data_IF_022793464940
#
_entry.id   IF_022793464940
#
_cell.length_a   1.000
_cell.length_b   1.000
_cell.length_c   1.000
_cell.angle_alpha   90.00
_cell.angle_beta   90.00
_cell.angle_gamma   90.00
#
_symmetry.space_group_name_H-M   'P 1'
#
loop_
_entity.id
_entity.type
_entity.pdbx_description
1 polymer ?
#
# COMPACT_ATOMS: atom_id res chain seq x y z
N UNK A 1 35.92 41.80 -34.10
CA UNK A 1 35.37 40.35 -33.08
C UNK A 1 34.19 40.53 -32.73
N UNK A 2 33.68 39.43 -33.61
CA UNK A 2 32.13 39.44 -33.17
C UNK A 2 32.48 38.02 -32.03
N UNK A 3 32.14 38.41 -30.88
CA UNK A 3 31.93 37.12 -30.11
C UNK A 3 30.82 36.61 -30.09
N UNK A 4 30.62 34.64 -30.82
CA UNK A 4 29.52 34.41 -30.71
C UNK A 4 29.34 33.65 -28.85
N UNK A 5 28.44 33.99 -28.37
CA UNK A 5 28.22 33.96 -27.39
C UNK A 5 27.51 31.94 -27.52
N UNK A 6 27.86 31.41 -26.97
CA UNK A 6 27.20 29.33 -27.04
C UNK A 6 25.84 29.64 -26.49
N UNK A 7 25.18 29.41 -27.34
CA UNK A 7 23.64 28.81 -26.62
C UNK A 7 23.63 27.67 -25.43
N UNK A 8 23.00 28.10 -24.31
CA UNK A 8 22.49 27.40 -23.46
C UNK A 8 21.78 26.19 -23.88
N UNK A 9 22.26 24.88 -23.73
CA UNK A 9 20.90 24.17 -24.45
C UNK A 9 19.74 24.40 -23.29
N UNK A 10 18.27 24.47 -23.71
CA UNK A 10 17.22 24.70 -23.14
C UNK A 10 16.90 23.55 -22.57
N UNK A 11 17.25 23.29 -21.36
CA UNK A 11 17.12 22.32 -20.27
C UNK A 11 15.72 21.36 -20.59
N UNK A 12 15.09 20.57 -21.12
CA UNK A 12 13.54 19.68 -21.52
C UNK A 12 13.09 20.19 -20.49
N UNK A 13 12.54 21.16 -20.42
CA UNK A 13 11.23 21.25 -19.74
C UNK A 13 10.72 19.97 -19.40
N UNK A 14 10.08 19.53 -18.17
CA UNK A 14 9.19 18.43 -17.58
C UNK A 14 7.82 19.00 -18.45
N UNK A 15 7.25 18.00 -18.92
CA UNK A 15 5.75 18.28 -19.54
C UNK A 15 4.48 18.43 -18.63
N UNK A 16 3.96 18.70 -18.96
CA UNK A 16 2.42 18.63 -18.36
C UNK A 16 1.92 17.94 -17.54
N UNK A 17 2.29 16.97 -18.72
CA UNK A 17 1.64 15.16 -18.20
C UNK A 17 2.65 14.61 -17.15
N UNK A 18 3.85 15.37 -16.68
CA UNK A 18 4.44 14.46 -16.07
C UNK A 18 4.61 15.26 -14.67
N UNK A 19 3.62 16.38 -14.56
CA UNK A 19 3.63 17.28 -13.62
C UNK A 19 1.96 16.52 -13.24
N UNK A 20 1.10 16.60 -13.68
CA UNK A 20 -0.16 15.97 -12.81
C UNK A 20 -0.10 14.74 -12.85
N UNK A 21 1.33 13.67 -13.36
CA UNK A 21 1.50 12.18 -12.51
C UNK A 21 2.43 12.59 -11.47
N UNK A 22 3.16 14.09 -11.29
CA UNK A 22 3.97 13.87 -10.00
C UNK A 22 2.93 14.53 -8.87
N UNK A 23 2.16 15.76 -9.27
CA UNK A 23 1.21 15.94 -8.37
C UNK A 23 -0.15 14.51 -7.87
N UNK A 24 -0.43 13.60 -8.78
CA UNK A 24 -1.15 12.80 -8.34
C UNK A 24 -0.37 11.71 -7.46
N UNK A 25 0.59 11.44 -7.67
CA UNK A 25 1.67 10.45 -6.73
C UNK A 25 2.03 11.59 -5.40
N UNK A 26 2.25 12.44 -5.56
CA UNK A 26 2.41 13.37 -4.01
C UNK A 26 1.29 13.30 -3.50
N UNK A 27 0.36 13.85 -3.68
CA UNK A 27 -0.94 13.66 -3.17
C UNK A 27 -1.62 12.55 -3.10
N UNK A 28 -1.50 11.28 -3.68
CA UNK A 28 -1.70 10.08 -3.10
C UNK A 28 -1.09 9.43 -1.77
N UNK A 29 0.59 9.81 -1.65
CA UNK A 29 1.24 9.45 -0.63
C UNK A 29 1.45 10.54 0.52
N UNK A 30 0.77 11.65 0.19
CA UNK A 30 0.28 12.22 1.61
C UNK A 30 -1.13 11.74 2.04
N UNK A 31 -2.29 11.82 1.46
CA UNK A 31 -3.32 11.06 1.50
C UNK A 31 -2.91 9.92 2.42
N UNK A 32 -2.11 8.97 1.57
CA UNK A 32 -1.88 7.63 2.57
C UNK A 32 -1.18 7.82 3.72
N UNK A 33 -0.20 9.01 3.85
CA UNK A 33 0.31 9.16 5.05
C UNK A 33 -0.50 9.84 6.36
N UNK A 34 -1.48 10.56 5.95
CA UNK A 34 -2.43 10.86 6.97
C UNK A 34 -3.51 10.16 7.47
N UNK A 35 -3.90 8.63 6.34
CA UNK A 35 -4.67 8.16 6.94
C UNK A 35 -4.11 6.79 7.43
N UNK A 36 -3.36 6.79 7.45
CA UNK A 36 -2.34 5.85 7.78
C UNK A 36 -2.06 5.97 9.42
N UNK A 37 -1.44 7.48 10.05
CA UNK A 37 -1.43 8.24 10.94
C UNK A 37 -3.19 8.36 11.69
N UNK A 38 -4.41 8.28 11.49
CA UNK A 38 -5.76 8.59 11.63
C UNK A 38 -6.12 7.39 12.00
N UNK A 39 -5.78 6.18 11.38
CA UNK A 39 -5.93 4.95 11.65
C UNK A 39 -5.48 4.42 13.05
N UNK A 40 -4.09 4.14 12.86
CA UNK A 40 -3.11 4.13 13.93
C UNK A 40 -4.03 4.78 15.65
N UNK A 41 -4.05 6.20 15.15
CA UNK A 41 -4.88 6.66 16.24
C UNK A 41 -6.27 6.79 16.83
N UNK A 42 -6.99 6.01 15.39
CA UNK A 42 -8.42 5.52 16.09
C UNK A 42 -8.65 3.80 16.56
N UNK A 43 -7.33 3.28 16.59
CA UNK A 43 -6.89 1.89 17.06
C UNK A 43 -7.01 1.67 18.53
N UNK A 44 -5.72 3.02 18.55
CA UNK A 44 -4.93 3.83 20.29
C UNK A 44 -6.27 4.11 21.07
N UNK A 45 -6.87 4.91 20.36
CA UNK A 45 -7.76 5.47 21.22
C UNK A 45 -8.72 4.76 22.52
N UNK A 46 -9.09 3.61 21.67
CA UNK A 46 -10.22 2.61 22.39
C UNK A 46 -9.50 1.82 23.77
N UNK A 47 -8.28 1.57 23.25
CA UNK A 47 -7.23 0.41 24.44
C UNK A 47 -6.81 1.40 25.43
N UNK A 48 -6.69 2.97 25.16
CA UNK A 48 -6.18 3.50 26.38
C UNK A 48 -7.34 3.98 27.17
N UNK A 49 -8.70 4.05 26.80
CA UNK A 49 -9.72 5.02 27.27
C UNK A 49 -10.87 3.75 27.78
N UNK A 50 -10.71 2.28 28.67
CA UNK A 50 -11.21 1.87 28.83
C UNK A 50 -12.77 2.32 29.54
N UNK A 51 -13.30 3.54 29.24
CA UNK A 51 -14.54 3.92 29.79
C UNK A 51 -15.38 4.40 28.93
N UNK A 52 -15.25 4.12 27.40
CA UNK A 52 -15.56 4.31 26.60
C UNK A 52 -16.40 3.08 25.95
N UNK A 53 -17.82 2.98 26.99
CA UNK A 53 -19.24 2.37 26.87
C UNK A 53 -19.37 1.48 25.56
N UNK A 54 -20.30 0.41 25.53
CA UNK A 54 -20.66 -0.69 24.43
C UNK A 54 -20.43 -0.24 22.82
N UNK A 55 -20.98 0.94 22.96
CA UNK A 55 -21.55 1.14 21.86
C UNK A 55 -20.68 2.32 20.62
N UNK A 56 -19.61 2.91 21.62
CA UNK A 56 -18.00 3.30 20.96
C UNK A 56 -17.49 2.18 20.75
N UNK A 57 -16.84 1.21 21.22
CA UNK A 57 -16.35 0.38 21.06
C UNK A 57 -16.36 -0.86 19.51
N UNK A 58 -17.82 -0.64 19.54
CA UNK A 58 -17.98 -1.60 17.73
C UNK A 58 -18.01 -0.70 16.98
N UNK A 59 -18.27 1.02 17.02
CA UNK A 59 -18.24 1.62 16.31
C UNK A 59 -16.99 2.46 16.02
N UNK A 60 -16.37 2.46 16.87
CA UNK A 60 -14.49 2.67 17.09
C UNK A 60 -13.90 1.60 15.75
N UNK A 61 -14.28 0.39 16.17
CA UNK A 61 -13.49 -1.03 15.70
C UNK A 61 -13.84 -0.49 14.11
N UNK A 62 -15.00 -0.34 13.64
CA UNK A 62 -15.42 -0.95 12.53
C UNK A 62 -14.88 0.75 11.92
N UNK A 63 -14.81 2.07 12.35
CA UNK A 63 -14.05 3.51 11.29
C UNK A 63 -12.07 2.69 11.54
N UNK A 64 -12.10 2.21 12.52
CA UNK A 64 -10.61 2.05 12.76
C UNK A 64 -10.04 1.20 11.84
N UNK A 65 -11.02 -0.20 11.47
CA UNK A 65 -10.91 -1.23 10.40
C UNK A 65 -11.10 -0.77 9.11
N UNK A 66 -12.18 0.27 8.92
CA UNK A 66 -12.60 0.88 7.16
C UNK A 66 -11.00 1.61 7.18
N UNK A 67 -10.76 2.71 8.21
CA UNK A 67 -9.85 3.16 7.99
C UNK A 67 -8.51 2.87 7.51
N UNK A 68 -8.04 1.34 8.16
CA UNK A 68 -6.93 0.61 7.58
C UNK A 68 -7.07 -0.22 6.40
N UNK A 69 -8.12 -0.30 5.62
CA UNK A 69 -9.07 -0.81 4.49
C UNK A 69 -8.42 0.20 3.54
N UNK A 70 -8.75 1.28 3.71
CA UNK A 70 -8.60 2.56 2.94
C UNK A 70 -7.30 2.98 2.56
N UNK A 71 -6.80 3.15 3.74
CA UNK A 71 -4.91 3.13 3.84
C UNK A 71 -4.32 2.17 2.22
N UNK A 72 -4.61 0.66 2.75
CA UNK A 72 -3.75 -0.23 2.01
C UNK A 72 -4.28 0.10 0.37
N UNK A 73 -5.47 -0.17 0.33
CA UNK A 73 -6.18 -0.01 -0.79
C UNK A 73 -5.67 1.39 -2.16
N UNK A 74 -5.63 2.26 -1.14
CA UNK A 74 -5.04 3.54 -1.88
C UNK A 74 -3.52 3.46 -1.85
N UNK A 75 -2.75 2.44 -1.21
CA UNK A 75 -1.21 2.08 -1.62
C UNK A 75 -1.21 0.88 -2.61
N UNK A 76 -2.32 0.08 -2.95
CA UNK A 76 -2.14 -0.85 -4.31
C UNK A 76 -2.51 0.03 -5.27
N UNK A 77 -3.76 1.06 -5.52
CA UNK A 77 -3.71 2.19 -6.42
C UNK A 77 -2.50 2.91 -6.89
N UNK A 78 -1.80 2.86 -5.98
CA UNK A 78 -0.26 3.62 -6.41
C UNK A 78 0.73 2.42 -6.96
N UNK A 79 1.03 1.20 -6.22
CA UNK A 79 1.80 0.64 -7.29
C UNK A 79 1.06 0.16 -8.53
N UNK A 80 -0.14 -0.02 -8.60
CA UNK A 80 -0.70 -0.67 -9.57
C UNK A 80 -0.29 0.48 -10.62
N UNK A 81 -1.11 1.57 -10.60
CA UNK A 81 -0.81 2.90 -11.48
C UNK A 81 0.46 3.17 -11.76
N UNK A 82 1.55 2.78 -10.94
CA UNK A 82 3.11 3.08 -11.54
C UNK A 82 3.60 1.50 -12.36
N UNK A 83 2.69 0.63 -11.77
CA UNK A 83 3.17 -0.43 -12.94
C UNK A 83 2.00 -0.12 -14.57
N UNK A 84 1.10 0.36 -14.49
CA UNK A 84 0.62 0.96 -15.74
C UNK A 84 1.51 1.95 -16.32
N UNK A 85 2.27 3.14 -15.18
CA UNK A 85 3.15 4.02 -16.44
C UNK A 85 4.33 3.67 -16.53
N UNK A 86 5.01 2.16 -15.51
CA UNK A 86 5.95 1.52 -16.44
C UNK A 86 6.21 0.71 -18.09
N UNK A 87 5.05 0.11 -18.23
CA UNK A 87 4.25 -0.73 -18.79
C UNK A 87 3.58 0.30 -20.25
N UNK A 88 3.60 1.57 -20.17
CA UNK A 88 3.05 2.39 -21.24
C UNK A 88 2.32 2.71 -21.40
N UNK A 89 1.68 2.69 -20.73
CA UNK A 89 0.39 2.65 -20.52
C UNK A 89 -0.67 0.88 -21.25
N UNK A 90 -0.03 0.17 -21.62
CA UNK A 90 -0.38 -1.03 -22.11
C UNK A 90 -1.82 -1.68 -21.79
N UNK A 91 -2.84 -2.11 -22.72
CA UNK A 91 -4.49 -1.68 -22.50
C UNK A 91 -4.27 -3.17 -21.44
N UNK A 92 -3.76 -3.97 -21.83
CA UNK A 92 -3.70 -5.36 -21.53
C UNK A 92 -2.87 -5.21 -19.75
N UNK A 93 -2.32 -4.62 -19.65
CA UNK A 93 -1.77 -4.34 -18.18
C UNK A 93 -2.77 -3.35 -17.16
N UNK A 94 -3.18 -2.46 -18.40
CA UNK A 94 -4.05 -1.55 -17.50
C UNK A 94 -5.92 -2.79 -17.12
N UNK A 95 -5.78 -3.66 -18.17
CA UNK A 95 -7.27 -4.15 -17.57
C UNK A 95 -6.65 -5.43 -16.73
N UNK A 96 -5.47 -6.00 -17.03
CA UNK A 96 -5.67 -6.72 -15.61
C UNK A 96 -5.03 -6.25 -14.02
N UNK A 97 -4.92 -4.69 -14.27
CA UNK A 97 -4.46 -3.87 -12.74
C UNK A 97 -5.92 -3.90 -12.47
N UNK A 98 -7.41 -3.56 -13.00
CA UNK A 98 -8.45 -3.26 -12.90
C UNK A 98 -8.81 -4.78 -12.27
N UNK A 99 -8.80 -6.01 -12.64
CA UNK A 99 -9.30 -7.06 -12.49
C UNK A 99 -8.37 -7.08 -11.03
N UNK A 100 -7.09 -7.17 -10.36
CA UNK A 100 -6.49 -7.60 -9.36
C UNK A 100 -7.30 -6.70 -8.52
N UNK A 101 -6.99 -5.24 -8.76
CA UNK A 101 -7.99 -4.32 -8.33
C UNK A 101 -8.96 -4.50 -7.66
N UNK A 102 -10.25 -5.13 -8.32
CA UNK A 102 -11.16 -5.49 -8.05
C UNK A 102 -11.24 -6.71 -7.68
N UNK A 103 -10.74 -7.66 -7.50
CA UNK A 103 -10.39 -8.64 -6.49
C UNK A 103 -10.12 -8.21 -4.98
N UNK A 104 -9.00 -6.89 -4.39
CA UNK A 104 -8.50 -6.41 -3.61
C UNK A 104 -10.31 -5.76 -2.79
N UNK A 105 -10.62 -5.23 -4.01
CA UNK A 105 -12.13 -4.38 -3.43
C UNK A 105 -12.92 -5.12 -2.65
N UNK A 106 -13.39 -6.57 -3.30
CA UNK A 106 -14.23 -7.58 -2.44
C UNK A 106 -13.69 -8.18 -1.12
N UNK A 107 -12.72 -8.82 -0.55
CA UNK A 107 -11.96 -8.86 -0.27
C UNK A 107 -11.85 -7.65 1.08
N UNK A 108 -11.87 -6.92 0.59
CA UNK A 108 -12.23 -5.64 1.80
C UNK A 108 -13.15 -5.11 1.88
N UNK A 109 -14.45 -5.56 1.37
CA UNK A 109 -15.54 -5.15 1.38
C UNK A 109 -16.20 -6.42 2.03
N UNK A 110 -15.73 -7.99 2.16
CA UNK A 110 -16.27 -8.82 2.56
C UNK A 110 -15.35 -8.65 4.11
N UNK A 111 -14.18 -8.38 4.28
CA UNK A 111 -13.43 -8.18 6.01
C UNK A 111 -13.99 -7.12 6.52
N UNK A 112 -14.67 -5.91 6.11
CA UNK A 112 -15.32 -4.82 7.21
C UNK A 112 -16.61 -5.44 7.10
N UNK A 113 -17.16 -6.21 6.55
CA UNK A 113 -18.84 -6.56 6.16
C UNK A 113 -19.06 -7.94 7.99
N UNK A 114 -17.95 -8.37 8.30
CA UNK A 114 -17.55 -9.82 8.66
C UNK A 114 -16.93 -9.77 10.11
N UNK A 115 -15.76 -8.82 9.75
CA UNK A 115 -15.03 -8.40 10.85
C UNK A 115 -15.51 -7.62 11.73
N UNK A 116 -15.38 -7.13 13.38
CA UNK A 116 -15.71 -6.44 14.23
C UNK A 116 -15.44 -6.79 15.39
N UNK A 117 -15.87 -5.29 16.39
CA UNK A 117 -15.19 -5.38 17.55
C UNK A 117 -16.83 -5.69 18.50
N UNK A 118 -15.82 -6.48 19.96
CA UNK A 118 -17.15 -6.60 20.37
C UNK A 118 -16.33 -6.65 21.93
N UNK A 119 -17.46 -6.25 22.96
CA UNK A 119 -17.39 -5.31 24.20
C UNK A 119 -16.89 -6.30 25.28
N UNK A 120 -16.10 -7.36 25.44
CA UNK A 120 -16.27 -7.76 27.07
C UNK A 120 -16.36 -7.26 28.57
N UNK A 121 -17.55 -7.37 29.18
CA UNK A 121 -18.06 -7.22 30.40
C UNK A 121 -17.31 -7.70 31.55
N UNK A 122 -16.41 -8.89 31.26
CA UNK A 122 -15.78 -9.02 32.28
C UNK A 122 -14.38 -8.55 32.53
N UNK A 123 -13.59 -7.68 31.67
CA UNK A 123 -12.39 -7.17 31.53
C UNK A 123 -12.31 -6.07 31.11
N UNK A 124 -13.30 -5.39 30.99
CA UNK A 124 -13.85 -4.35 30.48
C UNK A 124 -13.11 -3.24 29.32
N UNK A 125 -12.61 -4.30 28.44
CA UNK A 125 -12.02 -4.51 26.96
C UNK A 125 -12.69 -4.48 25.82
N UNK A 126 -12.32 -3.88 24.74
CA UNK A 126 -12.77 -3.51 23.43
C UNK A 126 -12.31 -4.84 22.52
N UNK A 127 -12.49 -5.53 22.23
CA UNK A 127 -11.79 -7.32 21.53
C UNK A 127 -12.12 -6.99 19.66
N UNK A 128 -10.85 -6.86 18.97
CA UNK A 128 -11.38 -7.29 17.52
C UNK A 128 -11.22 -8.84 17.35
N UNK A 129 -12.17 -9.06 17.12
CA UNK A 129 -12.89 -10.59 16.20
C UNK A 129 -12.55 -10.05 14.23
N UNK A 130 -11.19 -10.59 14.36
CA UNK A 130 -11.40 -11.08 12.49
C UNK A 130 -11.53 -12.21 12.07
N UNK A 131 -12.94 -11.86 10.93
CA UNK A 131 -13.08 -13.06 10.26
C UNK A 131 -12.15 -14.16 9.43
N UNK A 132 -11.59 -15.12 10.08
CA UNK A 132 -10.35 -15.98 9.79
C UNK A 132 -9.94 -15.97 7.78
N UNK A 133 -11.31 -16.65 7.26
CA UNK A 133 -11.59 -16.06 6.14
C UNK A 133 -10.71 -14.69 5.21
N UNK A 134 -11.79 -13.92 5.67
CA UNK A 134 -11.15 -12.48 5.33
C UNK A 134 -10.22 -12.27 5.40
N UNK A 135 -9.03 -12.36 6.60
CA UNK A 135 -8.33 -12.14 6.67
C UNK A 135 -7.33 -12.58 5.91
N UNK A 136 -7.28 -14.30 5.57
CA UNK A 136 -6.67 -14.93 4.60
C UNK A 136 -6.69 -14.27 3.07
N UNK A 137 -7.92 -14.31 2.62
CA UNK A 137 -8.37 -13.80 1.39
C UNK A 137 -7.90 -12.65 0.89
N UNK A 138 -7.83 -11.75 1.88
CA UNK A 138 -7.73 -10.02 2.24
C UNK A 138 -6.14 -9.97 1.91
N UNK A 139 -5.36 -10.87 2.68
CA UNK A 139 -3.43 -10.94 2.53
C UNK A 139 -3.04 -11.74 1.32
N UNK A 140 -3.77 -12.97 0.89
CA UNK A 140 -3.29 -13.68 -0.27
C UNK A 140 -3.38 -12.12 -1.38
N UNK A 141 -4.66 -11.52 -1.48
CA UNK A 141 -4.84 -10.98 -2.35
C UNK A 141 -4.27 -9.67 -2.93
N UNK A 142 -3.06 -9.14 -1.37
CA UNK A 142 -2.19 -8.44 -1.17
C UNK A 142 -0.46 -9.08 -2.17
N UNK A 143 -0.23 -10.51 -1.94
CA UNK A 143 0.42 -11.04 -2.43
C UNK A 143 0.76 -10.91 -4.03
N UNK A 144 -0.50 -11.15 -4.20
CA UNK A 144 -0.70 -11.25 -5.61
C UNK A 144 -0.80 -9.99 -6.33
N UNK A 145 -1.33 -9.06 -5.95
CA UNK A 145 -1.31 -7.57 -6.46
C UNK A 145 0.55 -7.34 -5.88
N UNK A 146 0.91 -7.73 -5.63
CA UNK A 146 2.75 -7.26 -5.29
C UNK A 146 3.34 -8.31 -5.83
N UNK A 147 2.97 -9.32 -6.53
CA UNK A 147 3.53 -10.12 -7.02
C UNK A 147 3.26 -9.71 -8.87
N UNK A 148 2.02 -9.86 -9.22
CA UNK A 148 1.79 -9.11 -10.21
C UNK A 148 2.43 -7.43 -10.86
N UNK A 149 2.72 -6.84 -10.06
CA UNK A 149 3.28 -5.47 -10.13
C UNK A 149 5.10 -6.04 -10.06
N UNK A 150 5.41 -6.75 -9.09
CA UNK A 150 6.96 -7.37 -9.41
C UNK A 150 7.34 -7.54 -11.43
N UNK A 151 6.32 -8.49 -11.68
CA UNK A 151 6.33 -9.68 -12.78
C UNK A 151 6.30 -8.37 -13.95
N UNK A 152 5.25 -7.56 -14.37
CA UNK A 152 4.87 -6.30 -14.69
C UNK A 152 6.19 -5.59 -15.08
N UNK A 153 7.34 -4.93 -13.85
CA UNK A 153 8.19 -3.98 -13.86
C UNK A 153 9.17 -5.10 -14.68
N UNK A 154 9.54 -6.42 -14.02
CA UNK A 154 10.82 -6.97 -14.50
C UNK A 154 10.61 -7.00 -15.93
N UNK A 155 9.18 -7.57 -16.44
CA UNK A 155 9.08 -7.90 -17.71
C UNK A 155 9.19 -6.97 -18.73
N UNK A 156 8.67 -5.54 -18.77
CA UNK A 156 8.79 -4.29 -19.52
C UNK A 156 10.47 -3.82 -18.53
N UNK A 157 10.81 -3.49 -17.95
CA UNK A 157 12.00 -2.90 -17.62
C UNK A 157 13.13 -4.01 -18.34
N UNK A 158 12.90 -5.31 -18.33
CA UNK A 158 13.96 -6.22 -19.47
C UNK A 158 13.89 -6.02 -20.84
N UNK A 159 12.63 -5.50 -21.12
CA UNK A 159 12.86 -4.82 -22.42
C UNK A 159 13.22 -3.60 -23.02
N UNK A 160 13.08 -2.73 -21.52
CA UNK A 160 13.56 -1.38 -22.07
C UNK A 160 15.68 -1.62 -21.68
N UNK A 161 15.80 -2.23 -20.83
CA UNK A 161 17.10 -2.92 -20.16
C UNK A 161 17.94 -3.49 -21.64
N UNK A 162 17.63 -3.78 -22.48
CA UNK A 162 18.08 -4.27 -23.82
C UNK A 162 18.98 -3.24 -24.64
N UNK A 163 18.41 -1.80 -24.36
CA UNK A 163 18.96 -0.63 -25.15
C UNK A 163 19.30 0.17 -24.32
N UNK A 164 19.94 0.65 -23.22
CA UNK A 164 20.07 1.96 -22.35
C UNK A 164 21.45 1.34 -21.05
N UNK A 165 22.43 1.76 -20.97
CA UNK A 165 23.40 2.25 -19.86
C UNK A 165 23.19 1.88 -18.50
N UNK A 166 24.11 1.11 -17.72
CA UNK A 166 24.60 0.16 -16.61
C UNK A 166 23.63 0.66 -15.16
N UNK A 167 23.95 2.54 -15.25
CA UNK A 167 23.57 2.97 -14.04
C UNK A 167 21.89 2.81 -13.11
N UNK A 168 21.27 3.12 -14.10
CA UNK A 168 19.83 3.74 -13.78
C UNK A 168 18.68 2.45 -13.29
N UNK A 169 19.90 1.09 -14.67
CA UNK A 169 19.29 -0.14 -13.65
C UNK A 169 19.00 -0.92 -12.20
N UNK A 170 20.09 -0.89 -11.91
CA UNK A 170 20.39 -1.32 -10.52
C UNK A 170 19.04 -0.71 -9.84
N UNK A 171 19.19 0.64 -9.43
CA UNK A 171 18.32 1.16 -8.39
C UNK A 171 17.02 0.75 -8.75
N UNK A 172 16.93 1.20 -10.15
CA UNK A 172 15.35 0.64 -10.24
C UNK A 172 14.86 -0.65 -9.84
N UNK A 173 15.58 -1.74 -10.30
CA UNK A 173 15.57 -3.25 -9.95
C UNK A 173 15.40 -3.55 -8.37
N UNK A 174 16.52 -3.24 -7.92
CA UNK A 174 16.64 -3.40 -6.17
C UNK A 174 15.61 -2.97 -5.30
N UNK A 175 15.20 -1.41 -6.07
CA UNK A 175 14.00 -1.02 -5.19
C UNK A 175 12.64 -1.98 -4.95
N UNK A 176 12.60 -2.44 -6.46
CA UNK A 176 11.05 -2.79 -7.01
C UNK A 176 10.87 -4.46 -6.18
N UNK A 177 12.03 -5.01 -6.50
CA UNK A 177 12.58 -6.87 -6.02
C UNK A 177 12.49 -6.49 -4.17
N UNK A 178 13.18 -5.45 -3.91
CA UNK A 178 13.29 -5.59 -2.71
C UNK A 178 11.80 -4.98 -1.32
N UNK A 179 11.46 -4.18 -2.30
CA UNK A 179 9.95 -4.37 -1.50
C UNK A 179 8.80 -5.03 -1.53
N UNK A 180 9.21 -5.87 -2.80
CA UNK A 180 7.88 -7.13 -2.84
C UNK A 180 8.52 -8.29 -1.89
N UNK A 181 9.52 -8.66 -1.69
CA UNK A 181 10.09 -9.69 -1.08
C UNK A 181 9.76 -9.09 0.25
N UNK A 182 9.94 -7.70 1.09
CA UNK A 182 9.97 -7.25 2.17
C UNK A 182 8.34 -7.19 2.36
N UNK A 183 7.37 -6.85 1.31
CA UNK A 183 6.23 -7.30 1.61
C UNK A 183 5.29 -8.84 1.65
N UNK A 184 5.82 -9.59 0.90
CA UNK A 184 5.78 -11.11 1.04
C UNK A 184 6.21 -11.34 2.20
N UNK A 185 7.08 -11.34 2.80
CA UNK A 185 7.80 -11.61 4.40
C UNK A 185 6.65 -11.01 5.30
N UNK A 186 6.28 -10.03 5.41
CA UNK A 186 5.24 -9.31 6.09
C UNK A 186 4.12 -9.95 6.17
N UNK A 187 3.15 -9.78 4.48
CA UNK A 187 2.25 -10.98 4.47
C UNK A 187 2.20 -12.14 4.84
N UNK A 188 3.11 -13.14 4.46
CA UNK A 188 3.15 -14.53 5.05
C UNK A 188 3.32 -14.26 6.50
N UNK A 189 3.49 -13.39 7.26
CA UNK A 189 3.89 -13.38 8.90
C UNK A 189 2.20 -12.56 9.18
N UNK A 190 1.59 -12.11 8.49
CA UNK A 190 0.55 -11.09 8.93
C UNK A 190 -0.57 -12.87 8.86
N UNK A 191 -0.76 -13.54 7.51
CA UNK A 191 -1.67 -14.92 7.64
C UNK A 191 -1.02 -15.73 8.53
N UNK A 192 0.12 -15.76 8.82
CA UNK A 192 0.32 -16.75 9.74
C UNK A 192 -0.15 -16.22 11.66
N UNK A 193 0.15 -14.80 12.13
CA UNK A 193 -1.08 -14.11 12.83
C UNK A 193 -2.45 -14.17 12.83
N UNK A 194 -3.00 -14.11 11.63
CA UNK A 194 -4.20 -14.28 11.66
C UNK A 194 -4.58 -15.47 12.17
N UNK A 195 -4.41 -16.81 12.33
CA UNK A 195 -4.57 -17.71 12.09
C UNK A 195 -4.20 -18.06 13.88
N UNK A 196 -2.89 -18.28 14.24
CA UNK A 196 -2.49 -18.35 15.70
C UNK A 196 -2.14 -17.44 16.61
N UNK A 197 -2.55 -16.26 16.40
CA UNK A 197 -1.96 -14.73 17.16
C UNK A 197 -3.12 -13.91 17.40
N UNK A 198 -4.16 -14.28 18.55
CA UNK A 198 -5.43 -13.56 18.82
C UNK A 198 -4.86 -11.68 19.68
N UNK A 199 -4.02 -11.80 20.02
CA UNK A 199 -3.69 -10.78 20.78
C UNK A 199 -3.20 -9.25 19.65
N UNK A 200 -4.38 -7.98 19.83
CA UNK A 200 -4.04 -6.78 18.91
C UNK A 200 -2.67 -6.52 19.27
N UNK A 201 -2.06 -6.51 19.86
CA UNK A 201 -0.93 -5.75 19.75
C UNK A 201 0.35 -6.75 18.47
N UNK A 202 0.25 -7.67 18.29
CA UNK A 202 1.16 -8.28 17.13
C UNK A 202 0.37 -8.00 16.02
N UNK A 203 -0.70 -7.91 15.98
CA UNK A 203 -1.85 -7.40 14.75
C UNK A 203 -0.91 -6.04 14.67
N UNK A 204 -1.51 -5.29 15.49
CA UNK A 204 -1.03 -4.02 15.41
C UNK A 204 0.94 -3.40 14.81
N UNK A 205 1.43 -4.20 15.43
CA UNK A 205 2.57 -4.30 15.47
C UNK A 205 3.17 -4.75 13.81
N UNK A 206 2.92 -5.08 13.31
CA UNK A 206 2.55 -5.88 11.57
C UNK A 206 2.34 -4.69 11.02
N UNK A 207 0.61 -4.33 11.15
CA UNK A 207 0.11 -3.12 10.71
C UNK A 207 1.49 -2.27 10.51
N UNK A 208 1.98 -1.70 11.82
CA UNK A 208 3.50 -0.44 11.90
C UNK A 208 4.36 -1.24 10.98
N UNK A 209 4.81 -2.32 10.89
CA UNK A 209 5.52 -2.81 9.96
C UNK A 209 5.62 -3.10 8.64
N UNK A 210 4.50 -3.08 8.11
CA UNK A 210 3.81 -2.39 6.87
C UNK A 210 3.44 -1.10 6.57
N UNK A 211 3.38 -0.03 7.16
CA UNK A 211 2.81 1.01 7.06
C UNK A 211 4.57 1.73 6.89
N UNK A 212 5.69 1.46 8.16
CA UNK A 212 6.42 1.61 7.83
C UNK A 212 7.74 1.04 6.97
N UNK A 213 7.50 -0.13 6.47
CA UNK A 213 7.70 -0.32 4.69
C UNK A 213 7.47 0.32 3.39
N UNK A 214 5.95 0.57 3.83
CA UNK A 214 5.04 1.43 2.63
C UNK A 214 5.74 2.99 2.65
N UNK A 215 5.84 3.41 3.62
CA UNK A 215 6.97 5.13 3.69
C UNK A 215 8.08 4.86 3.98
N UNK A 216 9.18 4.14 4.63
CA UNK A 216 10.46 4.28 4.08
C UNK A 216 11.00 3.64 3.24
N UNK A 217 10.32 3.09 2.00
CA UNK A 217 10.80 2.66 0.57
C UNK A 217 9.71 4.13 -0.39
N UNK A 218 10.02 5.25 -0.12
CA UNK A 218 9.40 6.25 -1.01
C UNK A 218 10.32 5.70 -2.36
N UNK A 219 9.91 5.67 -3.48
CA UNK A 219 10.88 5.41 -4.88
C UNK A 219 11.95 6.96 -4.97
N UNK A 220 13.01 7.06 -4.68
CA UNK A 220 13.68 7.91 -4.88
C UNK A 220 13.82 8.61 -6.32
N UNK A 221 12.59 9.05 -7.10
CA UNK A 221 12.92 9.23 -8.18
C UNK A 221 13.75 11.03 -8.45
N UNK A 222 14.62 10.72 -8.31
CA UNK A 222 15.47 11.98 -8.39
C UNK A 222 16.99 11.09 -8.85
#
# INVERSE_FOLDING_TARGET
MNVTIPSIPSGRGITDRQYTLLGLIIGLTLEIAVTGIISASVFYIPVTKPKQGKSNCVIGNLFGNSASHYFYLSFDVFVLFKTCVISGFNVWVIVLSGIVFANRVIWTILDIYKSGGYWDEIEQQCHYRQFPLSGIGYNASDMVCDLYCTVVSIIFSWKMLRFSSSGMKELIYQENVLRSFIMLCVNSYAMYGALTITDPFWTLAIFMIQNYTCTYFPPKWF
#
